data_IF_515537649326
#
_entry.id   IF_515537649326
#
_cell.length_a   1.000
_cell.length_b   1.000
_cell.length_c   1.000
_cell.angle_alpha   90.00
_cell.angle_beta   90.00
_cell.angle_gamma   90.00
#
_symmetry.space_group_name_H-M   'P 1'
#
loop_
_entity.id
_entity.type
_entity.pdbx_description
1 polymer ?
#
# COMPACT_ATOMS: atom_id res chain seq x y z
N UNK A 1 -1.73 -11.21 19.17
CA UNK A 1 -1.16 -11.20 17.92
C UNK A 1 -0.37 -9.94 17.56
N UNK A 2 0.78 -10.46 16.98
CA UNK A 2 1.57 -9.30 16.98
C UNK A 2 1.39 -9.03 15.40
N UNK A 3 1.89 -7.41 15.25
CA UNK A 3 1.26 -6.23 14.48
C UNK A 3 2.43 -7.36 12.99
N UNK A 4 3.43 -7.49 13.06
CA UNK A 4 4.08 -7.92 11.73
C UNK A 4 3.42 -9.21 11.22
N UNK A 5 3.12 -10.27 12.33
CA UNK A 5 2.34 -11.42 11.83
C UNK A 5 1.24 -11.09 11.05
N UNK A 6 0.23 -10.43 11.66
CA UNK A 6 -1.21 -9.96 10.87
C UNK A 6 -1.02 -9.13 9.27
N UNK A 7 0.07 -8.20 9.27
CA UNK A 7 0.53 -7.83 8.02
C UNK A 7 1.05 -8.74 7.08
N UNK A 8 1.87 -9.76 8.19
CA UNK A 8 2.15 -11.08 6.93
C UNK A 8 1.02 -11.86 6.41
N UNK A 9 0.44 -11.97 7.20
CA UNK A 9 -0.87 -12.59 7.22
C UNK A 9 -1.98 -12.29 6.07
N UNK A 10 -1.86 -11.15 6.15
CA UNK A 10 -2.67 -10.42 5.11
C UNK A 10 -1.83 -10.50 3.81
N UNK A 11 -0.86 -10.42 3.32
CA UNK A 11 -0.38 -10.90 2.20
C UNK A 11 -0.14 -11.70 1.85
N UNK A 12 -0.16 -12.77 2.69
CA UNK A 12 -0.37 -14.36 2.44
C UNK A 12 -1.69 -14.47 1.68
N UNK A 13 -2.80 -13.77 2.39
CA UNK A 13 -4.28 -14.34 1.61
C UNK A 13 -4.69 -13.04 0.98
N UNK A 14 -3.80 -12.12 0.55
CA UNK A 14 -3.85 -11.40 -1.30
C UNK A 14 -3.48 -12.43 -2.44
N UNK A 15 -2.32 -12.97 -1.77
CA UNK A 15 -1.21 -13.57 -2.80
C UNK A 15 -2.32 -15.10 -3.40
N UNK A 16 -2.90 -15.17 -2.36
CA UNK A 16 -3.94 -16.38 -3.14
C UNK A 16 -4.86 -16.18 -4.35
N UNK A 17 -4.68 -14.95 -4.60
CA UNK A 17 -5.66 -14.41 -5.66
C UNK A 17 -4.25 -14.43 -7.21
N UNK A 18 -4.09 -15.26 -8.34
CA UNK A 18 -3.11 -15.07 -8.94
C UNK A 18 -3.06 -13.41 -9.91
N UNK A 19 -4.02 -13.05 -9.60
CA UNK A 19 -4.05 -11.30 -10.16
C UNK A 19 -3.97 -10.08 -9.01
N UNK A 20 -3.28 -10.89 -7.91
CA UNK A 20 -3.00 -9.37 -7.00
C UNK A 20 -1.29 -9.91 -7.26
N UNK A 21 -0.71 -8.18 -7.89
CA UNK A 21 0.38 -8.13 -8.04
C UNK A 21 1.30 -6.99 -7.05
N UNK A 22 2.20 -7.10 -6.35
CA UNK A 22 2.74 -6.69 -4.89
C UNK A 22 3.65 -5.56 -6.09
N UNK A 23 3.93 -4.74 -6.28
CA UNK A 23 4.92 -3.61 -6.70
C UNK A 23 5.51 -2.54 -5.80
N UNK A 24 6.56 -2.29 -6.21
CA UNK A 24 7.46 -1.19 -5.52
C UNK A 24 8.55 -1.29 -5.46
N UNK A 25 9.05 -0.49 -4.85
CA UNK A 25 11.00 -0.77 -4.47
C UNK A 25 11.12 -1.70 -3.07
N UNK A 26 12.01 -2.48 -3.15
CA UNK A 26 12.59 -3.39 -2.22
C UNK A 26 11.11 -4.63 -1.99
N UNK A 27 10.66 -4.99 -2.93
CA UNK A 27 9.50 -6.14 -2.98
C UNK A 27 10.39 -7.63 -3.23
N UNK A 28 11.19 -7.66 -3.75
CA UNK A 28 11.57 -8.75 -3.94
C UNK A 28 13.08 -8.73 -3.31
N UNK A 29 13.60 -8.08 -2.87
CA UNK A 29 14.87 -8.12 -1.97
C UNK A 29 14.62 -7.76 -0.50
N UNK A 30 15.11 -8.81 0.50
CA UNK A 30 14.91 -9.02 2.00
C UNK A 30 15.79 -7.75 2.33
N UNK A 31 15.50 -7.03 3.13
CA UNK A 31 16.21 -6.22 3.75
C UNK A 31 14.77 -4.47 5.00
N UNK A 32 14.16 -4.48 4.49
CA UNK A 32 12.98 -3.76 4.32
C UNK A 32 12.08 -4.76 5.75
N UNK A 33 11.44 -3.93 6.65
CA UNK A 33 9.91 -4.43 7.27
C UNK A 33 9.02 -4.90 6.61
N UNK A 34 8.66 -4.54 5.82
CA UNK A 34 7.53 -4.18 4.57
C UNK A 34 7.92 -5.34 3.29
N UNK A 35 9.03 -5.67 2.93
CA UNK A 35 9.39 -6.51 1.97
C UNK A 35 9.51 -8.17 2.94
N UNK A 36 9.69 -8.05 4.25
CA UNK A 36 10.07 -9.32 5.41
C UNK A 36 8.62 -9.56 5.39
N UNK A 37 7.62 -8.88 4.70
CA UNK A 37 5.85 -9.25 5.02
C UNK A 37 5.49 -10.14 3.72
N UNK A 38 6.16 -10.12 2.86
CA UNK A 38 6.01 -11.02 1.75
C UNK A 38 6.99 -12.38 1.05
N UNK A 39 8.17 -12.37 1.63
CA UNK A 39 9.12 -13.57 2.21
C UNK A 39 8.48 -14.97 1.36
N UNK A 40 6.86 -15.10 1.69
CA UNK A 40 6.28 -16.18 1.01
C UNK A 40 5.38 -15.71 -0.12
N UNK A 41 5.14 -15.20 -0.72
CA UNK A 41 4.64 -14.65 -1.62
C UNK A 41 5.44 -15.08 -3.17
N UNK A 42 5.15 -15.81 -4.06
CA UNK A 42 5.47 -16.32 -5.28
C UNK A 42 5.85 -15.05 -6.16
N UNK A 43 7.19 -15.15 -6.70
CA UNK A 43 7.93 -14.39 -7.40
C UNK A 43 7.29 -13.82 -8.55
N UNK A 44 6.37 -14.59 -9.55
CA UNK A 44 5.75 -14.14 -10.44
C UNK A 44 4.48 -12.90 -9.83
N UNK A 45 3.83 -13.15 -9.00
CA UNK A 45 3.27 -11.73 -8.09
C UNK A 45 3.83 -10.79 -7.51
N UNK A 46 5.85 -10.49 -7.69
CA UNK A 46 6.65 -9.59 -7.36
C UNK A 46 6.48 -8.84 -8.09
N UNK A 47 6.52 -7.45 -8.32
CA UNK A 47 7.04 -6.24 -9.27
C UNK A 47 7.93 -5.22 -8.56
N UNK A 48 9.49 -5.82 -8.96
CA UNK A 48 10.32 -4.75 -8.49
C UNK A 48 10.19 -3.30 -9.05
N UNK A 49 10.41 -2.38 -8.57
CA UNK A 49 10.75 -1.18 -9.61
C UNK A 49 11.95 0.01 -9.13
N UNK A 50 12.50 -0.01 -10.00
CA UNK A 50 13.45 1.50 -9.45
C UNK A 50 12.56 2.82 -8.73
N UNK A 51 13.51 3.79 -8.63
CA UNK A 51 12.63 4.58 -7.75
C UNK A 51 12.43 5.92 -8.54
N UNK A 52 11.24 5.22 -9.04
CA UNK A 52 9.78 6.90 -9.86
C UNK A 52 8.94 6.65 -9.47
N UNK A 53 7.87 7.00 -8.26
CA UNK A 53 6.77 6.83 -7.45
C UNK A 53 6.00 7.13 -8.35
N UNK A 54 5.81 8.17 -9.68
CA UNK A 54 4.69 9.10 -9.94
C UNK A 54 4.59 7.59 -11.15
N UNK A 55 5.30 7.15 -11.62
CA UNK A 55 5.38 6.40 -12.83
C UNK A 55 5.00 5.38 -12.38
N UNK A 56 4.93 4.79 -10.96
CA UNK A 56 4.64 3.46 -9.97
C UNK A 56 3.38 3.58 -9.73
N UNK A 57 3.07 4.67 -9.60
CA UNK A 57 1.30 4.86 -9.22
C UNK A 57 0.53 5.09 -10.97
N UNK A 58 0.68 5.43 -11.58
CA UNK A 58 0.46 5.56 -12.80
C UNK A 58 0.07 3.80 -13.51
N UNK A 59 1.55 3.26 -13.31
CA UNK A 59 1.64 1.32 -13.44
C UNK A 59 0.28 0.88 -12.68
N UNK A 60 0.09 1.64 -11.61
CA UNK A 60 -0.96 0.60 -10.34
C UNK A 60 -1.79 0.83 -11.29
N UNK A 61 -2.44 2.18 -11.67
CA UNK A 61 -3.75 1.73 -12.10
C UNK A 61 -4.19 1.37 -13.58
N UNK A 62 -2.95 1.16 -14.27
CA UNK A 62 -2.91 0.32 -15.40
C UNK A 62 -3.23 -0.82 -15.33
N UNK A 63 -2.10 -1.31 -14.41
CA UNK A 63 -2.64 -2.92 -14.05
C UNK A 63 -4.18 -2.98 -13.03
N UNK A 64 -4.55 -2.24 -12.81
CA UNK A 64 -6.14 -2.19 -12.06
C UNK A 64 -6.95 -2.22 -13.21
N UNK A 65 -6.20 -1.26 -14.38
CA UNK A 65 -7.84 -1.34 -15.40
C UNK A 65 -7.53 -2.20 -16.48
N UNK A 66 -7.09 -2.99 -16.04
CA UNK A 66 -6.42 -4.34 -16.60
C UNK A 66 -7.02 -5.76 -16.28
N UNK A 67 -7.43 -5.42 -15.22
CA UNK A 67 -8.00 -6.47 -14.08
C UNK A 67 -7.02 -7.36 -12.92
N UNK A 68 -6.14 -6.69 -12.79
CA UNK A 68 -5.05 -7.20 -11.46
C UNK A 68 -5.57 -6.04 -10.17
N UNK A 69 -5.08 -6.73 -9.18
CA UNK A 69 -5.11 -5.82 -8.02
C UNK A 69 -3.99 -5.88 -7.58
N UNK A 70 -3.21 -4.41 -7.69
CA UNK A 70 -2.30 -4.06 -7.56
C UNK A 70 -2.15 -3.86 -5.86
N UNK A 71 -0.97 -4.13 -5.85
CA UNK A 71 -1.16 -3.64 -3.84
C UNK A 71 0.69 -2.69 -4.30
N UNK A 72 0.51 -1.44 -4.32
CA UNK A 72 1.34 -0.65 -4.60
C UNK A 72 1.72 -0.46 -2.82
N UNK A 73 3.50 -0.29 -3.47
CA UNK A 73 4.03 -0.51 -1.96
C UNK A 73 4.59 0.82 -2.08
N UNK A 74 5.10 1.41 -1.33
CA UNK A 74 5.41 3.01 -0.91
C UNK A 74 5.93 2.70 0.68
N UNK A 75 7.43 2.78 0.73
CA UNK A 75 8.05 2.82 2.36
C UNK A 75 7.61 3.70 3.36
N UNK A 76 7.36 5.01 2.44
CA UNK A 76 7.04 5.67 4.13
C UNK A 76 6.03 6.96 3.09
N UNK A 77 5.06 7.57 3.39
CA UNK A 77 4.30 8.93 3.04
C UNK A 77 5.17 9.47 2.38
N UNK A 78 6.02 9.58 2.92
CA UNK A 78 7.33 10.73 2.02
C UNK A 78 7.50 10.41 0.96
N UNK A 79 7.56 9.23 0.49
CA UNK A 79 7.50 8.78 -1.09
C UNK A 79 6.34 8.53 -1.59
N UNK A 80 5.13 8.20 -1.40
CA UNK A 80 4.19 8.52 -1.79
C UNK A 80 3.51 10.01 -2.10
N UNK A 81 4.24 11.10 -1.43
CA UNK A 81 4.09 12.43 -2.24
C UNK A 81 4.63 12.58 -3.42
N UNK A 82 5.35 11.73 -3.47
CA UNK A 82 6.53 11.38 -5.38
C UNK A 82 5.09 11.47 -6.11
N UNK A 83 3.94 10.81 -5.63
CA UNK A 83 2.76 10.27 -6.70
C UNK A 83 1.71 10.83 -6.52
N UNK A 84 2.07 12.08 -5.72
CA UNK A 84 0.44 13.04 -5.69
C UNK A 84 -0.30 13.34 -6.64
N UNK A 85 0.12 13.37 -8.47
CA UNK A 85 -0.30 13.49 -9.18
C UNK A 85 -1.57 12.98 -9.83
N UNK A 86 -0.39 11.31 -9.89
CA UNK A 86 -1.15 10.34 -10.38
C UNK A 86 -2.46 9.57 -9.38
N UNK A 87 -2.07 9.59 -8.33
CA UNK A 87 -3.17 9.43 -7.27
C UNK A 87 -4.27 10.73 -7.43
N UNK A 88 -4.43 11.96 -6.69
CA UNK A 88 -4.93 12.89 -6.97
C UNK A 88 -5.73 13.00 -8.01
N UNK A 89 -5.21 12.76 -9.38
CA UNK A 89 -5.69 13.18 -10.18
C UNK A 89 -6.17 12.41 -11.12
N UNK A 90 -5.51 10.70 -10.77
CA UNK A 90 -6.58 9.32 -11.94
C UNK A 90 -6.50 8.78 -10.86
N UNK A 91 -6.20 7.79 -9.57
CA UNK A 91 -6.55 6.68 -9.18
C UNK A 91 -7.55 7.32 -8.30
N UNK A 92 -7.81 8.26 -7.66
CA UNK A 92 -8.86 8.95 -6.54
C UNK A 92 -10.11 9.34 -7.50
N UNK A 93 -9.93 9.81 -8.51
CA UNK A 93 -11.30 10.13 -9.99
C UNK A 93 -11.83 9.27 -11.08
N UNK A 94 -11.17 8.29 -11.18
CA UNK A 94 -11.11 7.19 -11.91
C UNK A 94 -12.64 6.59 -12.19
N UNK A 95 -13.33 6.66 -11.07
CA UNK A 95 -14.98 6.27 -10.56
C UNK A 95 -15.71 7.38 -11.12
N UNK A 96 -15.22 8.50 -10.98
CA UNK A 96 -15.81 9.79 -11.40
C UNK A 96 -15.82 10.04 -12.68
N UNK A 97 -14.81 9.27 -13.67
CA UNK A 97 -14.48 9.31 -15.14
C UNK A 97 -14.77 8.41 -15.87
N UNK A 98 -15.70 7.24 -15.60
CA UNK A 98 -15.58 6.13 -16.45
C UNK A 98 -16.21 5.07 -15.48
N UNK A 99 -17.03 4.02 -16.26
CA UNK A 99 -17.71 2.92 -15.81
C UNK A 99 -16.95 2.01 -14.68
N UNK A 100 -15.27 2.42 -14.66
CA UNK A 100 -14.16 1.33 -14.38
C UNK A 100 -14.22 1.36 -12.77
N UNK A 101 -14.28 0.02 -12.05
CA UNK A 101 -14.43 0.02 -10.72
C UNK A 101 -13.28 -0.96 -10.20
N UNK A 102 -11.79 -0.38 -10.48
CA UNK A 102 -10.27 -0.91 -9.92
C UNK A 102 -10.39 -1.45 -8.87
N UNK A 103 -9.85 -2.25 -8.28
CA UNK A 103 -9.78 -2.38 -6.75
C UNK A 103 -8.06 -2.04 -6.62
N UNK A 104 -7.16 -1.25 -6.15
CA UNK A 104 -6.28 -0.80 -6.27
C UNK A 104 -5.92 -0.67 -4.56
N UNK A 105 -4.68 -1.06 -3.52
CA UNK A 105 -4.40 -1.57 -3.02
C UNK A 105 -2.95 -0.32 -3.10
N UNK A 106 -2.84 0.36 -1.42
CA UNK A 106 -1.92 1.31 -1.75
C UNK A 106 -1.48 0.86 -0.08
N UNK A 107 -0.32 0.73 -0.01
CA UNK A 107 0.58 0.31 1.27
C UNK A 107 1.29 1.52 1.37
N UNK A 108 1.45 2.28 2.83
CA UNK A 108 2.45 2.83 3.21
C UNK A 108 2.50 3.22 4.61
N UNK A 109 4.00 3.88 5.14
CA UNK A 109 4.50 3.73 6.70
C UNK A 109 4.29 4.87 7.38
N UNK A 110 4.06 4.88 8.33
CA UNK A 110 4.76 6.48 9.28
C UNK A 110 5.08 5.47 10.36
N UNK A 111 5.95 6.61 11.13
CA UNK A 111 7.25 6.49 12.48
C UNK A 111 8.24 5.81 11.30
N UNK A 112 8.40 4.42 12.21
CA UNK A 112 9.66 3.74 12.42
C UNK A 112 11.35 4.71 12.69
N UNK A 113 11.13 4.88 14.06
CA UNK A 113 12.24 5.83 14.37
C UNK A 113 12.89 4.48 15.20
N UNK A 114 12.87 3.19 15.17
CA UNK A 114 13.66 2.16 15.75
C UNK A 114 13.77 0.51 14.85
N UNK A 115 14.66 0.35 14.51
CA UNK A 115 15.86 0.42 14.99
C UNK A 115 16.59 1.89 14.00
N UNK A 116 16.09 2.01 12.93
CA UNK A 116 17.11 3.06 12.43
C UNK A 116 16.12 4.55 12.36
N UNK A 117 16.35 5.57 12.90
CA UNK A 117 16.00 6.98 12.63
C UNK A 117 15.81 7.36 11.24
N UNK A 118 15.06 7.73 10.66
CA UNK A 118 15.33 8.46 9.41
C UNK A 118 15.16 9.66 9.12
N UNK A 119 15.71 10.13 10.05
CA UNK A 119 15.63 11.99 10.25
C UNK A 119 14.02 11.89 9.57
N UNK A 120 14.20 13.99 10.03
CA UNK A 120 13.16 14.67 9.69
C UNK A 120 12.31 14.27 8.55
N UNK A 121 12.75 14.21 7.05
CA UNK A 121 12.46 13.85 6.03
C UNK A 121 11.38 12.72 5.95
N UNK A 122 11.64 11.66 6.87
CA UNK A 122 10.75 10.25 6.56
C UNK A 122 9.83 10.46 7.55
N UNK A 123 9.75 10.87 8.63
CA UNK A 123 8.93 10.49 9.86
C UNK A 123 7.24 11.51 10.10
N UNK A 124 6.73 11.53 8.33
CA UNK A 124 5.68 12.57 8.52
C UNK A 124 4.64 11.41 8.57
N UNK A 125 3.47 11.78 8.87
CA UNK A 125 2.19 11.65 8.57
C UNK A 125 1.15 12.34 8.10
N UNK A 126 1.00 12.24 6.54
CA UNK A 126 0.07 12.72 5.35
C UNK A 126 -1.22 12.58 5.68
N UNK A 127 -1.81 11.86 6.65
CA UNK A 127 -3.02 11.38 6.64
C UNK A 127 -4.05 11.82 6.02
N UNK A 128 -4.45 12.90 7.21
CA UNK A 128 -5.32 14.02 6.78
C UNK A 128 -5.16 14.91 5.57
N UNK A 129 -3.97 15.13 5.65
CA UNK A 129 -4.00 16.15 3.97
C UNK A 129 -4.35 14.86 3.05
N UNK A 130 -4.04 14.05 2.74
CA UNK A 130 -4.51 12.93 1.79
C UNK A 130 -5.98 12.85 2.13
N UNK A 131 -6.51 12.70 3.07
CA UNK A 131 -8.25 12.42 3.11
C UNK A 131 -8.84 13.88 2.10
N UNK A 132 -8.22 14.52 2.42
CA UNK A 132 -9.09 16.38 1.79
C UNK A 132 -8.65 16.37 0.49
N UNK A 133 -7.54 15.62 -0.38
CA UNK A 133 -6.97 15.49 -1.69
C UNK A 133 -7.50 14.68 -2.19
N UNK A 134 -8.03 13.16 -1.47
CA UNK A 134 -8.79 12.12 -2.24
C UNK A 134 -9.75 11.83 -1.35
N UNK A 135 -10.99 12.28 -1.93
CA UNK A 135 -12.03 12.17 -1.14
C UNK A 135 -13.31 11.22 -1.44
N UNK A 136 -12.37 10.30 -2.52
CA UNK A 136 -13.35 9.49 -3.19
C UNK A 136 -12.41 8.02 -2.80
N UNK A 137 -10.98 8.37 -1.76
CA UNK A 137 -9.93 7.02 -1.57
C UNK A 137 -10.24 6.96 -0.04
N UNK A 138 -10.30 5.69 0.45
CA UNK A 138 -10.48 5.32 1.87
C UNK A 138 -8.87 5.25 2.58
N UNK A 139 -8.70 6.33 3.48
CA UNK A 139 -7.32 5.94 4.12
C UNK A 139 -7.26 5.98 5.17
N UNK A 140 -6.99 4.12 5.72
CA UNK A 140 -7.08 3.51 7.09
C UNK A 140 -5.09 3.45 8.34
N UNK A 141 -5.90 3.76 8.66
CA UNK A 141 -4.79 4.21 9.88
C UNK A 141 -4.57 2.64 10.75
N UNK A 142 -3.46 1.83 10.75
CA UNK A 142 -3.53 0.39 11.20
C UNK A 142 -2.89 0.54 12.58
N UNK A 143 -3.89 1.31 13.52
CA UNK A 143 -3.35 1.13 15.34
C UNK A 143 -3.28 0.13 15.76
N UNK A 144 -4.10 -0.87 15.86
CA UNK A 144 -3.78 -1.85 16.13
C UNK A 144 -4.04 -3.16 15.57
N UNK A 145 -3.04 -3.99 16.04
CA UNK A 145 -2.71 -5.56 15.26
C UNK A 145 -4.31 -6.10 14.88
N UNK A 146 -5.24 -6.36 15.67
CA UNK A 146 -6.59 -7.00 15.61
C UNK A 146 -7.35 -6.36 14.25
N UNK A 147 -7.08 -5.17 13.70
CA UNK A 147 -7.57 -4.68 12.83
C UNK A 147 -7.15 -4.94 11.50
N UNK A 148 -5.59 -4.91 11.36
CA UNK A 148 -5.06 -5.29 10.56
C UNK A 148 -5.10 -6.14 8.96
N UNK A 149 -5.62 -7.55 9.63
CA UNK A 149 -5.96 -7.95 8.53
C UNK A 149 -7.65 -8.04 8.08
N UNK A 150 -8.78 -7.39 9.24
CA UNK A 150 -9.88 -7.10 8.53
C UNK A 150 -9.58 -6.65 7.06
N UNK A 151 -8.73 -4.88 7.45
CA UNK A 151 -8.54 -3.74 7.02
C UNK A 151 -8.19 -4.35 5.61
N UNK A 152 -7.19 -5.45 5.41
CA UNK A 152 -6.80 -5.63 4.19
C UNK A 152 -7.76 -6.73 3.18
N UNK A 153 -8.60 -7.46 4.09
CA UNK A 153 -9.76 -8.44 3.49
C UNK A 153 -10.44 -7.01 2.97
N UNK A 154 -10.80 -6.16 3.42
CA UNK A 154 -12.21 -4.65 3.37
C UNK A 154 -11.65 -4.44 1.73
N UNK A 155 -10.04 -3.91 2.43
CA UNK A 155 -9.85 -3.42 0.58
C UNK A 155 -10.05 -4.58 -0.69
N UNK A 156 -9.09 -6.03 -0.10
CA UNK A 156 -9.54 -6.39 -1.85
C UNK A 156 -10.51 -7.26 -1.83
N UNK A 157 -12.07 -6.79 -1.03
CA UNK A 157 -13.31 -7.51 -1.71
C UNK A 157 -14.46 -6.30 -1.45
N UNK A 158 -13.44 -5.04 -1.81
CA UNK A 158 -14.51 -3.93 -2.50
C UNK A 158 -14.48 -4.47 -3.97
N UNK A 159 -16.04 -3.44 -3.63
CA UNK A 159 -16.46 -3.69 -5.56
C UNK A 159 -17.04 -2.17 -5.94
N UNK A 160 -16.95 -0.99 -5.11
CA UNK A 160 -17.06 0.08 -5.65
C UNK A 160 -16.23 0.80 -6.48
N UNK A 161 -15.28 0.21 -6.15
CA UNK A 161 -13.84 1.00 -7.19
C UNK A 161 -13.05 2.27 -6.54
N UNK A 162 -13.12 2.36 -5.38
CA UNK A 162 -12.71 2.94 -4.63
C UNK A 162 -11.36 2.28 -4.20
N UNK A 163 -9.79 2.65 -4.21
CA UNK A 163 -8.96 2.80 -4.02
C UNK A 163 -8.80 2.67 -2.26
N UNK A 164 -8.13 1.91 -1.66
CA UNK A 164 -7.47 1.98 0.01
C UNK A 164 -6.13 2.31 -0.14
N UNK A 165 -5.96 3.04 1.21
CA UNK A 165 -4.46 3.39 1.38
C UNK A 165 -4.09 3.12 3.09
N UNK A 166 -3.74 1.80 3.17
CA UNK A 166 -3.55 1.23 4.34
C UNK A 166 -1.80 1.99 4.94
N UNK A 167 -1.98 2.51 5.74
CA UNK A 167 -1.09 3.32 7.10
C UNK A 167 -0.55 2.38 7.53
N UNK A 168 0.74 1.54 7.92
CA UNK A 168 0.86 0.80 8.60
C UNK A 168 2.50 1.63 9.63
N UNK A 169 2.19 1.20 10.58
CA UNK A 169 3.26 2.13 12.06
C UNK A 169 4.62 1.07 11.57
N UNK A 170 5.28 1.90 11.53
CA UNK A 170 6.78 1.20 11.15
C UNK A 170 7.46 0.53 12.51
N UNK A 171 7.24 1.47 13.65
CA UNK A 171 7.78 0.77 14.81
C UNK A 171 7.00 -0.44 15.76
N UNK A 172 5.72 -0.28 14.87
CA UNK A 172 5.21 -1.67 15.67
C UNK A 172 5.60 -2.73 14.78
N UNK A 173 6.40 -3.34 13.81
CA UNK A 173 6.34 -4.20 13.06
C UNK A 173 7.43 -4.96 14.56
N UNK A 174 8.06 -4.55 15.31
CA UNK A 174 8.81 -5.34 16.19
C UNK A 174 8.09 -4.90 17.62
N UNK A 175 7.76 -4.25 17.96
CA UNK A 175 6.79 -3.94 19.13
C UNK A 175 5.33 -4.53 19.91
N UNK A 176 4.49 -4.88 18.74
CA UNK A 176 3.13 -5.09 18.97
C UNK A 176 2.27 -6.35 18.41
#
# INVERSE_FOLDING_TARGET
MKYFDELKASMDMLAKDPRVVFMGQAVEYAGTAMSNTLKDVAKDQLLELPVFEDTQMGMTLGLALAGYIPVSIYPRWNFLICATNQLVNHVDKVTLMSDYKPRIIIRTGIGSERPLHPQHQHVGDYTDAYRLLCPNTDIIKLEEPRHVYDAYCTAYLRQDGKSTILVEYGDYYNEK
#
